data_IF_979961776591
#
_entry.id   IF_979961776591
#
_cell.length_a   1.000
_cell.length_b   1.000
_cell.length_c   1.000
_cell.angle_alpha   90.00
_cell.angle_beta   90.00
_cell.angle_gamma   90.00
#
_symmetry.space_group_name_H-M   'P 1'
#
loop_
_entity.id
_entity.type
_entity.pdbx_description
1 polymer ?
#
# COMPACT_ATOMS: atom_id res chain seq x y z
N UNK A 1 3.49 -49.15 14.16
CA UNK A 1 3.80 -48.15 13.91
C UNK A 1 3.02 -47.15 14.75
N UNK A 2 3.25 -46.29 15.74
CA UNK A 2 2.46 -45.70 16.99
C UNK A 2 2.01 -44.59 15.92
N UNK A 3 0.52 -44.82 15.90
CA UNK A 3 0.15 -42.78 15.55
C UNK A 3 0.18 -41.79 16.28
N UNK A 4 0.61 -40.52 16.06
CA UNK A 4 0.96 -39.26 16.91
C UNK A 4 -0.24 -39.25 17.73
N UNK A 5 -0.16 -39.08 19.20
CA UNK A 5 -0.77 -38.63 19.78
C UNK A 5 -1.79 -37.51 19.47
N UNK A 6 -3.15 -37.69 19.61
CA UNK A 6 -4.33 -36.77 19.20
C UNK A 6 -3.90 -35.28 19.60
N UNK A 7 -3.42 -34.98 21.18
CA UNK A 7 -2.50 -33.89 21.77
C UNK A 7 -1.52 -32.93 21.19
N UNK A 8 -0.61 -33.60 20.68
CA UNK A 8 0.11 -32.59 19.65
C UNK A 8 -0.16 -32.43 18.67
N UNK A 9 -1.10 -32.53 17.89
CA UNK A 9 -1.86 -32.25 16.85
C UNK A 9 -2.70 -30.74 17.45
N UNK A 10 -3.52 -30.89 18.46
CA UNK A 10 -4.04 -30.25 18.84
C UNK A 10 -2.77 -28.92 19.55
N UNK A 11 -2.02 -29.00 20.29
CA UNK A 11 -0.45 -28.00 20.42
C UNK A 11 -0.20 -27.56 18.97
N UNK A 12 0.02 -28.00 18.21
CA UNK A 12 0.67 -27.73 16.92
C UNK A 12 -0.18 -26.68 16.33
N UNK A 13 -1.91 -27.17 16.36
CA UNK A 13 -2.55 -26.12 15.97
C UNK A 13 -2.74 -24.94 16.63
N UNK A 14 -2.77 -25.01 18.01
CA UNK A 14 -3.35 -24.18 19.39
C UNK A 14 -1.62 -22.65 18.96
N UNK A 15 -0.59 -23.59 18.99
CA UNK A 15 0.78 -22.77 18.30
C UNK A 15 0.91 -22.06 16.92
N UNK A 16 0.27 -22.93 16.27
CA UNK A 16 0.53 -22.63 15.00
C UNK A 16 -1.10 -21.12 14.50
N UNK A 17 -2.12 -21.66 15.51
CA UNK A 17 -3.39 -19.85 15.66
C UNK A 17 -3.44 -19.63 16.61
N UNK A 18 -2.14 -19.26 17.27
CA UNK A 18 -1.46 -17.98 17.93
C UNK A 18 -1.01 -17.23 16.74
N UNK A 19 -1.24 -16.71 15.59
CA UNK A 19 -1.01 -15.75 14.79
C UNK A 19 -0.63 -14.60 15.56
N UNK A 20 0.59 -13.88 15.15
CA UNK A 20 1.14 -12.46 15.84
C UNK A 20 -0.19 -11.56 16.05
N UNK A 21 -0.81 -11.28 16.59
CA UNK A 21 -1.50 -10.07 16.89
C UNK A 21 -0.85 -8.88 15.86
N UNK A 22 -1.50 -8.29 15.09
CA UNK A 22 -0.96 -7.31 14.66
C UNK A 22 -1.13 -5.70 15.50
N UNK A 23 -0.26 -5.40 15.66
CA UNK A 23 -0.40 -3.85 16.30
C UNK A 23 -0.75 -2.63 15.87
N UNK A 24 -1.44 -1.72 15.73
CA UNK A 24 -2.32 -0.85 15.07
C UNK A 24 -1.17 0.14 14.21
N UNK A 25 0.10 0.22 15.09
CA UNK A 25 1.62 0.90 15.10
C UNK A 25 1.72 0.26 13.44
N UNK A 26 2.50 -1.06 13.28
CA UNK A 26 2.46 -1.71 12.38
C UNK A 26 1.36 -1.96 10.83
N UNK A 27 0.08 -1.64 10.84
CA UNK A 27 -0.76 -1.11 9.85
C UNK A 27 -0.80 0.28 10.00
N UNK A 28 0.17 1.00 10.28
CA UNK A 28 0.60 2.61 9.61
C UNK A 28 1.57 2.37 8.38
N UNK A 29 0.73 2.81 7.33
CA UNK A 29 1.54 3.23 6.19
C UNK A 29 2.49 4.03 5.28
N UNK A 30 3.34 4.68 5.06
CA UNK A 30 4.36 5.62 4.18
C UNK A 30 3.26 5.72 3.12
N UNK A 31 2.48 7.42 3.09
CA UNK A 31 1.51 7.34 1.70
C UNK A 31 2.66 7.14 0.68
N UNK A 32 3.75 7.44 0.18
CA UNK A 32 3.91 7.52 -1.14
C UNK A 32 4.34 6.15 -1.28
N UNK A 33 5.68 5.37 -0.46
CA UNK A 33 5.66 3.94 -0.62
C UNK A 33 4.39 3.31 -1.07
N UNK A 34 3.17 3.37 -0.41
CA UNK A 34 2.24 2.75 -0.83
C UNK A 34 1.54 2.92 -1.72
N UNK A 35 1.65 4.40 -2.34
CA UNK A 35 0.90 4.49 -3.06
C UNK A 35 1.84 3.88 -4.95
N UNK A 36 3.22 4.07 -4.64
CA UNK A 36 4.09 3.35 -5.90
C UNK A 36 3.94 1.60 -5.79
N UNK A 37 3.18 1.41 -4.79
CA UNK A 37 2.93 -0.12 -4.75
C UNK A 37 1.04 -0.68 -5.78
N UNK A 38 0.54 0.53 -5.13
CA UNK A 38 -0.89 0.82 -5.82
C UNK A 38 -0.08 0.65 -7.32
N UNK A 39 0.66 1.43 -7.82
CA UNK A 39 0.80 1.97 -9.31
C UNK A 39 1.27 0.53 -10.04
N UNK A 40 2.57 -0.45 -9.29
CA UNK A 40 2.59 -2.06 -9.76
C UNK A 40 1.23 -2.47 -9.73
N UNK A 41 0.53 -2.37 -8.85
CA UNK A 41 -0.32 -3.46 -8.89
C UNK A 41 -1.19 -3.31 -10.21
N UNK A 42 -1.35 -1.87 -10.79
CA UNK A 42 -2.03 -2.20 -12.08
C UNK A 42 -1.49 -2.69 -13.04
N UNK A 43 -0.44 -3.07 -13.42
CA UNK A 43 0.06 -4.04 -14.31
C UNK A 43 0.44 -5.38 -14.20
N UNK A 44 0.12 -6.05 -12.57
CA UNK A 44 -0.21 -7.47 -12.36
C UNK A 44 -1.31 -7.89 -11.78
N UNK A 45 -1.09 -9.59 -12.46
CA UNK A 45 -2.08 -10.23 -12.69
C UNK A 45 -3.56 -9.89 -12.27
N UNK A 46 -4.65 -10.23 -12.00
CA UNK A 46 -6.04 -10.76 -11.63
C UNK A 46 -5.62 -11.97 -10.39
N UNK A 47 -6.31 -11.45 -9.63
CA UNK A 47 -5.87 -12.33 -8.11
C UNK A 47 -4.26 -11.72 -7.35
N UNK A 48 -3.80 -11.23 -7.82
CA UNK A 48 -2.98 -10.36 -6.84
C UNK A 48 -3.50 -9.34 -5.70
N UNK A 49 -3.25 -9.46 -4.35
CA UNK A 49 -3.98 -8.82 -3.57
C UNK A 49 -2.77 -8.28 -2.56
N UNK A 50 -3.19 -7.55 -2.14
CA UNK A 50 -2.32 -6.70 -1.26
C UNK A 50 -1.57 -7.21 0.54
N UNK A 51 -0.27 -7.36 0.95
CA UNK A 51 -0.12 -7.37 2.14
C UNK A 51 0.56 -6.27 2.77
N UNK A 52 0.38 -5.95 3.83
CA UNK A 52 0.68 -4.92 4.94
C UNK A 52 2.00 -5.52 6.12
N UNK A 53 3.24 -5.22 6.19
CA UNK A 53 4.12 -5.87 6.47
C UNK A 53 5.52 -4.93 7.27
N UNK A 54 5.01 -4.56 8.42
CA UNK A 54 5.98 -3.55 9.14
C UNK A 54 6.16 -2.56 8.20
N UNK A 55 5.03 -1.95 8.51
CA UNK A 55 4.65 -0.25 7.96
C UNK A 55 5.18 -0.22 6.55
N UNK A 56 5.28 -0.99 5.28
CA UNK A 56 5.35 -1.07 4.30
C UNK A 56 3.65 -2.12 3.59
N UNK A 57 3.51 -1.47 2.39
CA UNK A 57 2.95 -2.35 1.56
C UNK A 57 3.79 -2.83 0.75
N UNK A 58 3.03 -4.30 0.60
CA UNK A 58 3.52 -5.04 -0.90
C UNK A 58 2.66 -5.52 -1.44
N UNK A 59 2.82 -5.78 -3.13
CA UNK A 59 1.53 -6.70 -4.06
C UNK A 59 2.10 -8.14 -3.81
N UNK A 60 1.30 -8.85 -3.35
CA UNK A 60 1.52 -10.27 -3.58
C UNK A 60 0.80 -11.07 -4.83
N UNK A 61 1.42 -11.31 -5.51
CA UNK A 61 0.61 -12.60 -7.00
C UNK A 61 0.02 -13.59 -6.18
N UNK A 62 -1.35 -13.88 -7.42
CA UNK A 62 -1.87 -14.90 -7.12
C UNK A 62 -0.22 -16.21 -7.29
N UNK A 63 -0.12 -16.79 -6.07
CA UNK A 63 0.54 -18.17 -5.88
C UNK A 63 -0.57 -19.58 -5.31
N UNK A 64 0.00 -20.33 -6.09
CA UNK A 64 -1.20 -21.63 -4.85
C UNK A 64 -0.95 -21.70 -3.76
N UNK A 65 0.65 -21.30 -3.31
CA UNK A 65 0.37 -21.00 -1.42
C UNK A 65 -0.23 -19.69 -1.00
N UNK A 66 -0.53 -18.70 -1.83
CA UNK A 66 -1.14 -17.67 -1.18
C UNK A 66 -2.15 -18.17 -0.26
N UNK A 67 -3.46 -18.83 -0.06
CA UNK A 67 -3.66 -18.74 1.51
C UNK A 67 -2.89 -18.88 2.84
N UNK A 68 -1.76 -20.07 1.84
CA UNK A 68 -1.14 -20.77 3.29
C UNK A 68 -0.36 -19.48 3.80
N UNK A 69 0.17 -18.52 3.18
CA UNK A 69 1.28 -17.46 3.24
C UNK A 69 0.19 -15.94 3.89
N UNK A 70 -0.84 -16.31 3.02
CA UNK A 70 -1.73 -15.04 4.04
C UNK A 70 -2.37 -14.98 5.54
N UNK A 71 -2.55 -16.96 5.77
CA UNK A 71 -3.09 -17.34 6.98
C UNK A 71 -1.33 -16.88 8.14
N UNK A 72 -0.41 -17.17 7.67
CA UNK A 72 1.12 -17.37 8.31
C UNK A 72 1.21 -15.64 9.11
N UNK A 73 0.67 -15.07 7.72
CA UNK A 73 1.41 -13.26 7.74
C UNK A 73 -0.17 -12.21 8.77
N UNK A 74 -1.08 -13.54 8.63
CA UNK A 74 -2.61 -12.80 8.90
C UNK A 74 -3.27 -11.95 8.34
N UNK A 75 -2.89 -11.95 7.17
CA UNK A 75 -3.55 -11.29 6.32
C UNK A 75 -4.85 -11.13 5.71
N UNK A 76 -5.96 -9.71 6.32
CA UNK A 76 -7.12 -9.59 6.16
C UNK A 76 -7.83 -9.20 4.72
N UNK A 77 -8.91 -9.43 4.15
CA UNK A 77 -9.08 -8.28 3.38
C UNK A 77 -9.74 -6.87 3.77
N UNK A 78 -10.03 -7.19 5.42
CA UNK A 78 -9.87 -5.54 5.91
C UNK A 78 -8.80 -4.64 6.14
N UNK A 79 -7.65 -5.34 5.73
CA UNK A 79 -6.31 -4.49 5.61
C UNK A 79 -6.80 -3.50 4.48
N UNK A 80 -7.40 -3.56 3.78
CA UNK A 80 -8.22 -2.47 2.84
C UNK A 80 -8.77 -1.40 3.49
N UNK A 81 -8.74 -1.14 4.26
CA UNK A 81 -9.61 -0.31 4.89
C UNK A 81 -8.14 0.97 5.40
N UNK A 82 -7.08 0.26 5.51
CA UNK A 82 -5.94 1.09 6.23
C UNK A 82 -5.64 1.91 4.42
N UNK A 83 -5.70 1.84 3.34
CA UNK A 83 -5.37 2.49 2.42
C UNK A 83 -6.81 3.90 2.49
N UNK A 84 -7.48 4.16 3.01
CA UNK A 84 -7.94 5.24 3.51
C UNK A 84 -7.06 6.44 3.66
N UNK A 85 -6.14 6.22 4.59
CA UNK A 85 -5.95 6.77 5.83
C UNK A 85 -3.99 7.12 4.29
N UNK A 86 -3.98 6.18 3.96
CA UNK A 86 -2.84 6.21 2.77
C UNK A 86 -3.04 7.31 1.95
N UNK A 87 -4.17 7.54 1.14
CA UNK A 87 -4.66 7.80 0.16
C UNK A 87 -4.66 9.37 0.41
N UNK A 88 -5.60 9.71 1.63
CA UNK A 88 -5.87 10.68 2.39
C UNK A 88 -4.38 11.68 2.16
N UNK A 89 -3.41 11.03 3.02
CA UNK A 89 -2.33 11.31 3.19
C UNK A 89 -1.25 12.19 1.99
N UNK A 90 -1.57 11.23 1.07
CA UNK A 90 -0.69 11.22 -0.30
C UNK A 90 -1.27 12.71 -1.06
N UNK A 91 -2.62 12.44 -0.73
CA UNK A 91 -3.34 13.88 -1.55
C UNK A 91 -2.97 15.02 -0.89
N UNK A 92 -2.77 15.08 0.63
CA UNK A 92 -2.22 15.93 1.62
C UNK A 92 -1.11 16.51 1.25
N UNK A 93 -0.11 15.22 1.45
CA UNK A 93 1.18 15.88 1.55
C UNK A 93 2.34 15.64 -0.12
N UNK A 94 1.82 15.23 -0.82
CA UNK A 94 2.78 14.57 -1.79
C UNK A 94 1.77 15.50 -3.03
N UNK A 95 0.68 15.67 -3.25
CA UNK A 95 0.50 16.65 -4.29
C UNK A 95 0.99 17.68 -4.42
N UNK A 96 1.91 18.24 -5.49
CA UNK A 96 2.51 19.62 -6.01
C UNK A 96 1.42 20.92 -5.89
N UNK A 97 0.15 20.76 -6.34
CA UNK A 97 -1.07 21.80 -6.43
C UNK A 97 -1.74 22.11 -5.12
N UNK A 98 -1.47 21.32 -4.12
CA UNK A 98 -2.07 21.49 -2.78
C UNK A 98 -0.89 21.19 -1.46
N UNK A 99 0.15 20.78 -2.06
CA UNK A 99 1.16 21.28 -0.97
C UNK A 99 2.50 21.74 -1.75
N UNK A 100 3.15 23.09 -1.81
CA UNK A 100 4.15 23.32 -2.57
C UNK A 100 5.29 23.01 -2.31
N UNK A 101 5.52 22.34 -0.67
CA UNK A 101 6.54 21.69 -0.28
C UNK A 101 6.70 19.87 -0.86
N UNK A 102 6.07 19.56 -1.58
CA UNK A 102 5.51 18.13 -2.07
C UNK A 102 7.32 18.07 -3.03
N UNK A 103 7.82 17.45 -2.51
CA UNK A 103 9.02 16.32 -3.31
C UNK A 103 8.69 15.91 -4.65
N UNK A 104 7.52 15.91 -4.88
CA UNK A 104 6.75 15.34 -6.25
C UNK A 104 6.84 15.89 -7.43
N UNK A 105 7.43 15.64 -8.62
CA UNK A 105 6.78 16.82 -9.66
C UNK A 105 5.59 16.40 -10.21
N UNK A 106 5.07 17.38 -10.81
CA UNK A 106 3.19 16.98 -10.69
C UNK A 106 3.36 15.71 -11.76
N UNK A 107 4.27 15.72 -13.09
CA UNK A 107 3.92 14.62 -13.75
C UNK A 107 4.10 12.91 -13.34
N UNK A 108 5.49 12.96 -11.91
CA UNK A 108 5.56 11.90 -11.41
C UNK A 108 4.19 11.45 -10.23
N UNK A 109 3.45 12.48 -9.55
CA UNK A 109 2.56 12.63 -9.24
C UNK A 109 0.93 12.48 -9.93
N UNK A 110 0.91 12.93 -10.81
CA UNK A 110 -0.34 12.17 -12.03
C UNK A 110 0.37 10.80 -12.48
N UNK A 111 1.37 10.41 -12.80
CA UNK A 111 1.76 8.80 -13.05
C UNK A 111 1.54 7.48 -12.01
N UNK A 112 2.20 8.41 -10.72
CA UNK A 112 1.63 7.20 -9.40
C UNK A 112 0.15 7.34 -9.33
N UNK A 113 -0.96 8.58 -9.77
CA UNK A 113 -2.30 8.43 -9.12
C UNK A 113 -3.00 7.93 -10.24
N UNK A 114 -2.55 7.99 -11.41
CA UNK A 114 -2.98 7.51 -12.70
C UNK A 114 -2.84 5.94 -12.70
N UNK A 115 -1.67 5.32 -12.70
CA UNK A 115 -1.53 4.05 -12.19
C UNK A 115 -2.23 3.64 -10.73
N UNK A 116 -2.16 4.06 -9.62
CA UNK A 116 -2.81 3.81 -8.73
C UNK A 116 -4.15 3.64 -8.69
N UNK A 117 -5.29 4.49 -9.22
CA UNK A 117 -6.41 4.21 -9.68
C UNK A 117 -6.59 2.82 -10.87
N UNK A 118 -5.79 2.36 -11.65
CA UNK A 118 -5.73 1.32 -12.35
C UNK A 118 -5.40 -0.25 -11.62
N UNK A 119 -4.59 0.20 -10.99
CA UNK A 119 -4.42 -0.91 -9.71
C UNK A 119 -5.41 -0.96 -8.95
N UNK A 120 -6.08 -0.12 -8.08
CA UNK A 120 -7.59 -0.27 -7.50
C UNK A 120 -8.27 -0.79 -8.28
N UNK A 121 -8.45 -0.42 -9.65
CA UNK A 121 -9.34 -1.10 -11.06
C UNK A 121 -9.11 -2.59 -10.93
N UNK A 122 -7.99 -3.73 -10.75
CA UNK A 122 -7.25 -4.81 -10.98
C UNK A 122 -7.73 -5.30 -9.22
N UNK A 123 -7.97 -4.67 -8.50
CA UNK A 123 -7.72 -4.85 -6.94
C UNK A 123 -9.53 -4.94 -7.11
N UNK A 124 -10.12 -4.50 -7.31
CA UNK A 124 -11.48 -4.48 -7.58
C UNK A 124 -12.36 -5.89 -8.32
N UNK A 125 -11.65 -5.61 -9.75
CA UNK A 125 -11.62 -7.26 -10.05
C UNK A 125 -11.14 -8.57 -9.35
N UNK A 126 -10.12 -8.63 -9.01
CA UNK A 126 -9.95 -9.39 -7.67
C UNK A 126 -10.78 -10.02 -6.57
N UNK A 127 -11.61 -8.72 -6.23
CA UNK A 127 -12.51 -9.33 -5.27
C UNK A 127 -13.96 -9.13 -5.62
N UNK A 128 -14.15 -8.74 -6.61
CA UNK A 128 -15.75 -9.10 -7.22
C UNK A 128 -16.32 -10.31 -7.42
N UNK A 129 -14.72 -11.41 -7.88
CA UNK A 129 -15.38 -13.05 -7.58
C UNK A 129 -15.70 -13.36 -5.93
N UNK A 130 -15.39 -12.42 -5.14
CA UNK A 130 -16.00 -12.67 -3.55
C UNK A 130 -17.08 -12.17 -3.31
N UNK A 131 -17.48 -12.95 -2.04
CA UNK A 131 -18.85 -12.66 -1.77
C UNK A 131 -18.62 -11.19 -0.85
N UNK A 132 -17.76 -10.18 -0.80
CA UNK A 132 -17.36 -9.25 0.21
C UNK A 132 -17.54 -7.63 -0.36
N UNK A 133 -19.04 -7.50 -0.27
CA UNK A 133 -19.85 -6.15 -1.48
C UNK A 133 -18.79 -5.11 -0.33
N UNK A 134 -18.78 -4.87 1.02
CA UNK A 134 -18.25 -3.62 1.35
C UNK A 134 -16.86 -3.53 0.94
N UNK A 135 -15.94 -4.89 0.72
CA UNK A 135 -14.78 -4.34 -0.20
C UNK A 135 -14.87 -3.64 -1.22
N UNK A 136 -15.61 -4.57 -1.93
CA UNK A 136 -16.16 -3.70 -3.60
C UNK A 136 -16.25 -2.21 -3.27
N UNK A 137 -17.42 -1.82 -2.75
CA UNK A 137 -17.90 -0.25 -2.28
C UNK A 137 -16.60 0.92 -1.96
N UNK A 138 -15.56 -0.06 -0.92
CA UNK A 138 -14.05 0.81 0.12
C UNK A 138 -13.49 0.86 -1.32
N UNK A 139 -13.03 0.03 -2.18
CA UNK A 139 -12.89 0.30 -3.47
C UNK A 139 -12.91 0.98 -4.37
N UNK A 140 -14.08 1.22 -4.92
CA UNK A 140 -14.61 2.61 -5.56
C UNK A 140 -14.67 3.73 -4.89
N UNK A 141 -14.84 3.79 -3.62
CA UNK A 141 -14.64 5.05 -2.98
C UNK A 141 -13.09 5.92 -3.00
N UNK A 142 -12.13 4.77 -2.88
CA UNK A 142 -11.33 4.69 -3.08
C UNK A 142 -10.45 5.35 -4.43
N UNK A 143 -11.05 5.27 -5.09
CA UNK A 143 -10.59 5.77 -6.85
C UNK A 143 -11.13 6.80 -7.03
N UNK A 144 -12.64 6.68 -6.43
CA UNK A 144 -13.39 8.00 -6.51
C UNK A 144 -12.26 9.66 -5.55
N UNK A 145 -11.95 9.14 -4.96
CA UNK A 145 -11.18 10.13 -4.12
C UNK A 145 -9.75 10.52 -4.70
N UNK A 146 -9.24 9.83 -5.61
CA UNK A 146 -8.34 9.65 -5.95
C UNK A 146 -8.44 10.47 -7.10
N UNK A 147 -9.30 9.84 -8.17
CA UNK A 147 -10.34 10.76 -9.39
C UNK A 147 -10.57 12.26 -8.99
N UNK A 148 -11.00 12.43 -7.79
CA UNK A 148 -11.45 13.63 -7.53
C UNK A 148 -10.50 15.15 -7.11
N UNK A 149 -9.27 14.24 -7.09
CA UNK A 149 -8.12 15.31 -6.37
C UNK A 149 -8.08 16.12 -7.43
N UNK A 150 -8.41 16.04 -8.65
CA UNK A 150 -8.39 17.34 -9.91
C UNK A 150 -9.45 18.66 -9.76
N UNK A 151 -10.21 17.77 -8.67
CA UNK A 151 -11.39 19.09 -8.83
C UNK A 151 -11.18 19.70 -6.70
N UNK A 152 -10.39 20.62 -7.02
CA UNK A 152 -10.12 21.54 -5.54
C UNK A 152 -11.14 21.57 -4.50
N UNK A 153 -12.40 21.78 -5.33
CA UNK A 153 -13.43 21.98 -4.22
C UNK A 153 -14.22 20.41 -3.24
N UNK A 154 -13.68 19.74 -3.86
CA UNK A 154 -14.00 18.14 -3.50
C UNK A 154 -13.18 17.81 -2.36
N UNK A 155 -11.63 18.47 -2.65
CA UNK A 155 -10.37 17.90 -1.95
C UNK A 155 -10.99 18.32 -0.50
N UNK A 156 -11.04 19.55 -0.24
CA UNK A 156 -11.70 20.63 0.92
C UNK A 156 -12.68 19.56 1.59
N UNK A 157 -13.50 19.42 1.08
CA UNK A 157 -15.10 18.48 1.70
C UNK A 157 -14.53 17.31 2.76
N UNK A 158 -13.30 16.63 1.64
CA UNK A 158 -12.89 15.16 2.20
C UNK A 158 -11.60 15.66 3.26
N UNK A 159 -11.09 16.57 3.24
CA UNK A 159 -10.35 16.75 4.18
C UNK A 159 -10.96 17.43 5.29
N UNK A 160 -11.82 17.96 5.78
CA UNK A 160 -12.63 18.40 6.70
C UNK A 160 -13.38 17.81 7.47
N UNK A 161 -13.12 16.75 8.32
CA UNK A 161 -13.44 16.34 9.15
C UNK A 161 -12.03 15.13 9.57
N UNK A 162 -12.36 15.07 10.96
CA UNK A 162 -11.40 14.14 12.55
C UNK A 162 -10.17 14.54 12.74
N UNK A 163 -10.21 16.34 12.63
CA UNK A 163 -9.06 16.93 13.19
C UNK A 163 -8.89 17.50 15.00
N UNK A 164 -10.02 16.79 15.94
CA UNK A 164 -10.17 17.13 17.19
C UNK A 164 -9.06 16.34 17.75
N UNK A 165 -8.64 15.81 17.54
CA UNK A 165 -7.68 14.45 18.73
C UNK A 165 -5.94 13.71 17.76
N UNK A 166 -6.03 14.16 16.73
CA UNK A 166 -4.49 13.94 15.93
C UNK A 166 -3.03 14.14 15.93
N UNK A 167 -3.02 15.51 16.25
CA UNK A 167 -1.75 16.45 15.69
C UNK A 167 -0.47 15.48 15.67
N UNK A 168 -0.51 14.54 16.38
CA UNK A 168 1.14 14.06 16.83
C UNK A 168 1.23 13.39 15.39
N UNK A 169 0.56 11.95 14.70
CA UNK A 169 0.29 11.40 13.44
C UNK A 169 1.06 12.31 12.47
N UNK A 170 -0.06 13.07 12.08
CA UNK A 170 0.28 13.93 10.67
C UNK A 170 1.68 14.68 10.80
N UNK A 171 2.27 14.98 11.74
CA UNK A 171 3.89 16.01 12.07
C UNK A 171 4.27 14.76 11.91
N UNK A 172 4.76 13.65 11.79
CA UNK A 172 5.25 12.46 11.61
C UNK A 172 5.09 12.54 10.26
N UNK A 173 4.05 12.34 9.69
CA UNK A 173 4.43 12.06 8.00
C UNK A 173 4.61 13.17 7.44
N UNK A 174 4.38 14.35 8.03
CA UNK A 174 5.14 15.50 7.11
C UNK A 174 6.82 15.88 7.32
N UNK A 175 7.36 14.99 8.31
CA UNK A 175 8.67 14.66 8.20
C UNK A 175 9.23 13.64 7.31
N UNK A 176 8.61 12.47 6.96
CA UNK A 176 9.15 11.49 6.20
C UNK A 176 9.04 11.70 4.78
N UNK A 177 8.19 12.68 4.19
CA UNK A 177 8.89 13.16 3.17
C UNK A 177 9.94 13.76 2.57
N UNK A 178 10.25 13.85 3.15
CA UNK A 178 12.03 14.04 2.99
C UNK A 178 13.13 12.81 2.88
N UNK A 179 12.61 11.14 3.52
CA UNK A 179 13.43 10.28 3.34
C UNK A 179 13.58 10.27 1.69
N UNK A 180 13.16 10.49 0.61
CA UNK A 180 13.39 10.54 -0.66
C UNK A 180 13.79 11.49 -0.74
N UNK A 181 15.11 11.34 -1.53
CA UNK A 181 16.18 12.03 -2.53
C UNK A 181 15.35 12.10 -3.83
N UNK A 182 15.77 13.39 -4.26
CA UNK A 182 15.44 14.10 -5.77
C UNK A 182 15.72 12.49 -6.83
N UNK A 183 16.91 12.42 -6.77
CA UNK A 183 17.55 11.04 -7.45
C UNK A 183 16.36 9.78 -7.41
N UNK A 184 16.54 8.89 -6.38
CA UNK A 184 15.36 7.88 -6.31
C UNK A 184 13.82 8.94 -6.73
N UNK A 185 13.43 9.82 -6.95
CA UNK A 185 12.06 9.93 -7.30
C UNK A 185 12.12 10.32 -9.12
N UNK A 186 13.34 10.34 -9.64
CA UNK A 186 13.70 10.23 -10.61
C UNK A 186 13.45 9.16 -11.26
N UNK A 187 14.40 8.25 -10.75
CA UNK A 187 14.02 6.61 -10.77
C UNK A 187 12.77 6.00 -10.55
N UNK A 188 11.96 6.10 -9.95
CA UNK A 188 10.82 5.94 -9.86
C UNK A 188 10.20 6.05 -10.97
N UNK A 189 10.19 7.60 -11.64
CA UNK A 189 9.12 8.11 -12.52
C UNK A 189 9.75 7.13 -13.56
N UNK A 190 10.80 7.43 -13.82
CA UNK A 190 10.96 6.64 -15.21
C UNK A 190 11.26 5.38 -15.18
N UNK A 191 11.25 4.60 -14.17
CA UNK A 191 11.15 3.27 -14.13
C UNK A 191 9.62 2.67 -14.39
N UNK A 192 8.30 3.20 -13.39
CA UNK A 192 7.38 3.40 -13.48
C UNK A 192 6.72 3.87 -14.73
N UNK A 193 7.11 4.46 -15.60
CA UNK A 193 6.88 5.28 -17.32
C UNK A 193 7.32 4.21 -18.09
N UNK A 194 8.79 3.58 -17.77
CA UNK A 194 8.83 1.89 -18.51
C UNK A 194 8.22 0.73 -18.50
N UNK A 195 7.97 0.59 -17.21
CA UNK A 195 6.68 -0.51 -16.93
C UNK A 195 5.36 -0.08 -17.14
N UNK A 196 5.01 1.02 -17.81
CA UNK A 196 3.61 1.11 -18.17
C UNK A 196 3.92 1.44 -19.87
N UNK A 197 5.03 1.60 -20.24
CA UNK A 197 4.94 1.33 -21.92
C UNK A 197 5.47 -0.01 -22.32
N UNK A 198 6.25 -0.69 -21.49
CA UNK A 198 6.29 -2.04 -22.15
C UNK A 198 5.17 -2.84 -21.77
N UNK A 199 5.11 -3.99 -22.83
CA UNK A 199 3.93 -5.03 -23.40
C UNK A 199 4.04 -6.28 -23.11
N UNK A 200 5.05 -6.70 -22.84
CA UNK A 200 6.02 -8.45 -22.48
C UNK A 200 5.59 -7.92 -20.95
N UNK A 201 4.87 -8.92 -20.79
CA UNK A 201 4.50 -9.24 -19.30
C UNK A 201 5.49 -9.74 -18.02
N UNK A 202 6.65 -10.48 -18.94
CA UNK A 202 7.69 -10.70 -18.34
C UNK A 202 8.64 -9.61 -17.93
N UNK A 203 8.84 -8.59 -19.30
CA UNK A 203 9.52 -7.56 -18.71
C UNK A 203 8.81 -6.86 -18.34
N UNK A 204 7.81 -6.75 -18.00
CA UNK A 204 6.83 -5.34 -16.85
C UNK A 204 7.26 -6.17 -15.73
N UNK A 205 7.29 -7.26 -15.12
CA UNK A 205 7.54 -8.36 -14.05
C UNK A 205 8.90 -7.93 -13.47
N UNK A 206 10.10 -8.04 -14.38
CA UNK A 206 11.47 -7.74 -14.12
C UNK A 206 11.60 -6.42 -13.74
N UNK A 207 11.06 -5.44 -14.68
CA UNK A 207 11.05 -4.01 -14.32
C UNK A 207 10.16 -3.86 -13.00
N UNK A 208 9.28 -4.46 -12.40
CA UNK A 208 8.76 -4.17 -11.35
C UNK A 208 9.82 -4.69 -10.19
N UNK A 209 10.64 -5.59 -10.16
CA UNK A 209 11.30 -6.77 -9.08
C UNK A 209 12.79 -5.63 -9.16
N UNK A 210 12.92 -4.98 -10.19
CA UNK A 210 13.85 -4.51 -9.97
C UNK A 210 13.72 -2.77 -9.27
N UNK A 211 12.60 -2.12 -9.56
CA UNK A 211 11.94 -0.94 -8.80
C UNK A 211 11.91 -1.35 -7.39
N UNK A 212 11.31 -2.64 -6.98
CA UNK A 212 11.21 -2.99 -5.29
C UNK A 212 12.60 -3.15 -4.64
N UNK A 213 13.72 -3.59 -5.60
CA UNK A 213 14.94 -3.73 -5.17
C UNK A 213 15.64 -2.52 -4.54
N UNK A 214 15.46 -1.19 -5.74
CA UNK A 214 16.42 -0.65 -5.76
C UNK A 214 15.41 0.63 -4.39
N UNK A 215 14.15 0.19 -3.78
CA UNK A 215 12.96 0.60 -2.97
C UNK A 215 13.25 -0.23 -1.39
N UNK A 216 14.43 -1.14 -1.20
CA UNK A 216 14.70 -2.13 -0.77
C UNK A 216 15.26 -0.61 0.72
N UNK A 217 16.41 -0.34 0.27
CA UNK A 217 16.69 0.83 1.35
C UNK A 217 15.70 1.83 1.94
N UNK A 218 14.93 2.24 1.16
CA UNK A 218 14.08 3.40 1.69
C UNK A 218 12.95 2.62 2.11
N UNK A 219 12.39 1.58 2.56
CA UNK A 219 11.99 0.78 2.92
C UNK A 219 12.10 0.29 4.70
N UNK A 220 13.72 0.60 4.58
CA UNK A 220 13.91 0.40 5.66
C UNK A 220 13.89 1.65 6.38
N UNK A 221 14.44 2.38 5.76
CA UNK A 221 14.41 3.75 6.64
C UNK A 221 13.13 4.35 7.35
N UNK A 222 11.83 3.85 5.86
CA UNK A 222 10.83 4.12 6.43
C UNK A 222 10.47 3.47 7.55
N UNK A 223 10.71 2.31 7.68
CA UNK A 223 10.14 1.22 8.89
C UNK A 223 10.81 2.11 9.99
N UNK A 224 12.59 2.14 10.24
CA UNK A 224 13.03 2.95 11.75
C UNK A 224 12.58 4.24 11.57
N UNK A 225 12.40 5.15 10.66
CA UNK A 225 11.37 6.10 10.73
C UNK A 225 10.35 5.91 11.47
N UNK A 226 9.17 5.25 11.30
CA UNK A 226 7.99 5.00 12.02
C UNK A 226 8.14 4.37 13.29
N UNK A 227 9.09 3.41 13.53
CA UNK A 227 9.45 2.94 14.73
C UNK A 227 9.57 3.80 15.77
N UNK A 228 10.40 4.89 14.99
CA UNK A 228 11.12 6.26 16.25
C UNK A 228 10.43 6.92 16.67
N UNK A 229 9.28 7.51 15.52
CA UNK A 229 8.55 8.47 15.83
C UNK A 229 7.32 8.36 16.35
N UNK A 230 6.47 7.05 15.81
CA UNK A 230 5.16 6.93 16.49
C UNK A 230 5.09 5.68 17.81
N UNK A 231 6.56 5.29 17.93
CA UNK A 231 6.61 4.29 19.33
C UNK A 231 7.10 5.37 20.39
N UNK A 232 5.92 5.43 21.33
CA UNK A 232 6.12 6.21 22.33
C UNK A 232 6.24 5.29 23.46
#
# INVERSE_FOLDING_TARGET
MSSPPIHSLHFIYQALSHGRQRDKIDTILEPLQAMIQLAMLSISPIGTKLRIQENVLYVQPPTILQPISRWYHSDKKDDLYFLYSVIKRFIKWYNPTINKKSPLTPDLYQLISQMGVDGLNNLFKTYSSSDSNTVIHVIQMYKNLLESTNDKILVDEYIVDVEKNKVNIDEVFERIVGVYDSNILQVIYHTLFLIKQEEDEKNQQQNIDGLNSIMHKYNQSIKEWIKMNLIL
#
